data_IF_847859355668
#
_entry.id   IF_847859355668
#
_cell.length_a   1.000
_cell.length_b   1.000
_cell.length_c   1.000
_cell.angle_alpha   90.00
_cell.angle_beta   90.00
_cell.angle_gamma   90.00
#
_symmetry.space_group_name_H-M   'P 1'
#
loop_
_entity.id
_entity.type
_entity.pdbx_description
1 polymer ?
#
# COMPACT_ATOMS: atom_id res chain seq x y z
N UNK A 1 -47.24 42.85 -24.17
CA UNK A 1 -46.96 42.92 -22.40
C UNK A 1 -45.49 41.84 -22.15
N UNK A 2 -44.29 42.49 -22.10
CA UNK A 2 -42.89 42.02 -21.80
C UNK A 2 -42.80 41.16 -20.33
N UNK A 3 -41.86 39.55 -20.79
CA UNK A 3 -41.48 39.53 -19.35
C UNK A 3 -40.58 38.41 -20.25
N UNK A 4 -39.08 39.02 -19.99
CA UNK A 4 -37.38 38.47 -20.26
C UNK A 4 -37.54 37.59 -19.16
N UNK A 5 -37.67 36.23 -19.31
CA UNK A 5 -36.49 35.12 -18.61
C UNK A 5 -35.32 35.63 -18.45
N UNK A 6 -34.53 36.34 -17.17
CA UNK A 6 -32.77 36.30 -17.75
C UNK A 6 -32.50 34.85 -17.28
N UNK A 7 -31.45 34.87 -18.57
CA UNK A 7 -30.38 33.49 -17.98
C UNK A 7 -29.25 33.89 -17.22
N UNK A 8 -29.72 32.49 -16.30
CA UNK A 8 -28.21 33.26 -15.38
C UNK A 8 -27.05 31.54 -15.43
N UNK A 9 -26.26 32.43 -16.43
CA UNK A 9 -25.25 31.58 -16.45
C UNK A 9 -24.52 31.55 -15.08
N UNK A 10 -24.69 30.19 -14.81
CA UNK A 10 -23.03 29.66 -13.50
C UNK A 10 -22.00 29.49 -14.49
N UNK A 11 -21.34 30.48 -14.07
CA UNK A 11 -19.81 30.51 -14.97
C UNK A 11 -19.48 30.16 -13.21
N UNK A 12 -18.22 28.93 -13.28
CA UNK A 12 -17.04 28.86 -12.68
C UNK A 12 -17.00 28.42 -11.20
N UNK A 13 -16.69 26.91 -11.30
CA UNK A 13 -15.63 26.45 -10.50
C UNK A 13 -14.93 25.25 -10.89
N UNK A 14 -14.04 25.97 -12.04
CA UNK A 14 -13.11 25.00 -11.99
C UNK A 14 -12.21 24.83 -11.45
N UNK A 15 -12.27 24.21 -10.39
CA UNK A 15 -11.41 23.18 -9.87
C UNK A 15 -10.48 22.93 -9.68
N UNK A 16 -9.54 23.36 -10.49
CA UNK A 16 -7.67 22.86 -10.71
C UNK A 16 -7.63 21.95 -10.00
N UNK A 17 -7.87 20.03 -10.10
CA UNK A 17 -7.13 19.72 -9.37
C UNK A 17 -5.79 20.08 -9.39
N UNK A 18 -4.68 20.29 -8.16
CA UNK A 18 -3.54 20.60 -7.78
C UNK A 18 -3.33 18.92 -7.57
N UNK A 19 -2.34 18.26 -8.65
CA UNK A 19 -1.73 16.98 -8.67
C UNK A 19 -1.14 17.05 -7.24
N UNK A 20 -1.65 17.27 -6.17
CA UNK A 20 -0.94 17.48 -4.97
C UNK A 20 -0.36 16.01 -4.69
N UNK A 21 0.97 15.78 -4.21
CA UNK A 21 1.26 14.44 -3.69
C UNK A 21 0.97 13.78 -2.85
N UNK A 22 -0.48 12.52 -2.90
CA UNK A 22 -1.21 12.68 -2.57
C UNK A 22 -1.20 11.26 -1.24
N UNK A 23 -1.17 11.28 0.16
CA UNK A 23 -1.06 10.50 0.81
C UNK A 23 -1.52 9.33 0.41
N UNK A 24 -1.20 8.49 0.39
CA UNK A 24 -1.50 7.07 0.20
C UNK A 24 -1.75 6.16 1.68
N UNK A 25 -2.74 5.72 2.15
CA UNK A 25 -2.76 5.04 3.24
C UNK A 25 -3.11 3.46 2.97
N UNK A 26 -2.55 2.52 3.08
CA UNK A 26 -2.82 1.19 3.28
C UNK A 26 -3.33 0.51 5.15
N UNK A 27 -3.75 -0.22 5.15
CA UNK A 27 -3.77 -1.05 6.19
C UNK A 27 -3.74 -2.57 5.81
N UNK A 28 -3.43 -3.82 6.52
CA UNK A 28 -2.72 -4.73 6.02
C UNK A 28 -2.85 -5.70 7.48
N UNK A 29 -3.12 -7.12 6.80
CA UNK A 29 -3.13 -8.32 8.10
C UNK A 29 -2.74 -9.57 7.86
N UNK A 30 -2.77 -10.64 8.41
CA UNK A 30 -2.63 -11.51 7.69
C UNK A 30 -2.62 -12.38 9.32
N UNK A 31 -2.44 -13.66 8.81
CA UNK A 31 -1.97 -14.87 9.83
C UNK A 31 -0.54 -15.77 9.41
N UNK A 32 0.08 -16.02 10.12
CA UNK A 32 1.15 -16.99 10.07
C UNK A 32 0.63 -18.60 9.59
N UNK A 33 1.33 -18.81 8.63
CA UNK A 33 0.58 -20.41 7.70
C UNK A 33 0.76 -21.46 8.22
N UNK A 34 2.62 -20.85 8.11
CA UNK A 34 3.95 -22.34 8.40
C UNK A 34 4.63 -22.21 9.93
N UNK A 35 5.28 -23.06 10.44
CA UNK A 35 6.25 -23.35 11.41
C UNK A 35 5.69 -22.83 12.74
N UNK A 36 6.29 -22.88 13.56
CA UNK A 36 5.97 -23.04 15.09
C UNK A 36 5.17 -21.79 15.59
N UNK A 37 5.24 -20.87 14.78
CA UNK A 37 3.70 -19.67 15.07
C UNK A 37 3.00 -19.72 14.16
N UNK A 38 2.35 -20.28 13.72
CA UNK A 38 1.17 -21.14 13.08
C UNK A 38 -0.41 -20.65 13.31
N UNK A 39 -0.75 -19.86 12.51
CA UNK A 39 -2.19 -19.17 13.70
C UNK A 39 -2.01 -18.03 14.24
N UNK A 40 -0.41 -17.48 14.34
CA UNK A 40 -0.55 -16.12 14.99
C UNK A 40 -1.06 -15.12 14.14
N UNK A 41 -1.97 -14.21 14.26
CA UNK A 41 -2.03 -13.21 13.77
C UNK A 41 -1.10 -12.34 13.99
N UNK A 42 -1.48 -11.41 12.98
CA UNK A 42 -0.78 -10.30 13.06
C UNK A 42 -1.62 -8.50 12.06
N UNK A 43 -1.47 -7.18 12.10
CA UNK A 43 -1.84 -6.57 11.59
C UNK A 43 -1.07 -5.35 11.65
N UNK A 44 -1.27 -4.38 11.05
CA UNK A 44 -0.26 -2.90 10.87
C UNK A 44 -1.33 -2.01 9.75
N UNK A 45 -0.28 -1.07 9.29
CA UNK A 45 -0.68 0.11 8.29
C UNK A 45 0.64 0.80 7.97
N UNK A 46 0.60 1.24 6.25
CA UNK A 46 1.43 2.13 6.81
C UNK A 46 0.89 3.31 5.41
N UNK A 47 1.57 3.91 5.25
CA UNK A 47 1.59 5.35 4.46
C UNK A 47 2.77 5.61 3.40
N UNK A 48 2.66 5.99 2.58
CA UNK A 48 3.47 6.52 1.41
C UNK A 48 2.69 7.76 0.65
N UNK A 49 3.57 8.85 0.10
CA UNK A 49 3.68 9.77 -0.88
C UNK A 49 3.64 9.18 -2.44
N UNK A 50 2.74 8.92 -3.00
CA UNK A 50 2.75 8.67 -4.53
C UNK A 50 3.14 9.71 -5.65
N UNK A 51 3.68 10.80 -5.38
CA UNK A 51 3.66 12.22 -5.86
C UNK A 51 5.28 11.82 -6.65
N UNK A 52 6.05 10.62 -6.71
CA UNK A 52 6.89 10.11 -7.46
C UNK A 52 6.68 8.94 -8.36
N UNK A 53 5.35 8.66 -8.23
CA UNK A 53 5.34 7.27 -9.19
C UNK A 53 5.12 7.89 -10.52
N UNK A 54 5.47 7.59 -11.66
CA UNK A 54 5.27 7.52 -12.75
C UNK A 54 4.51 6.08 -13.75
N UNK A 55 3.95 5.08 -12.66
CA UNK A 55 3.42 4.00 -12.79
C UNK A 55 3.84 3.22 -14.51
N UNK A 56 4.85 3.40 -14.22
CA UNK A 56 5.58 2.59 -15.82
C UNK A 56 7.01 1.71 -14.92
N UNK A 57 7.15 0.79 -15.49
CA UNK A 57 8.03 -0.41 -14.92
C UNK A 57 8.33 -0.65 -13.28
N UNK A 58 9.35 -1.18 -12.77
CA UNK A 58 9.84 -1.66 -11.47
C UNK A 58 9.32 -0.18 -10.72
N UNK A 59 9.06 0.14 -9.61
CA UNK A 59 9.14 1.24 -9.20
C UNK A 59 9.14 1.20 -7.47
N UNK A 60 9.69 1.56 -6.60
CA UNK A 60 9.63 1.32 -4.79
C UNK A 60 9.82 2.88 -4.61
N UNK A 61 8.74 3.14 -3.50
CA UNK A 61 8.44 4.09 -3.04
C UNK A 61 8.96 4.04 -1.28
N UNK A 62 9.49 5.00 -1.13
CA UNK A 62 9.77 5.21 0.32
C UNK A 62 8.60 5.60 1.37
N UNK A 63 8.50 4.65 2.32
CA UNK A 63 7.01 4.67 3.14
C UNK A 63 7.24 5.81 3.99
N UNK A 64 6.13 7.03 4.38
CA UNK A 64 5.99 8.03 5.34
C UNK A 64 5.93 7.62 6.13
N UNK A 65 5.05 6.40 7.07
CA UNK A 65 4.85 5.64 8.06
C UNK A 65 4.74 4.29 7.90
N UNK A 66 4.63 3.79 9.10
CA UNK A 66 4.59 2.33 9.37
C UNK A 66 4.30 1.77 10.59
N UNK A 67 3.35 0.85 11.19
CA UNK A 67 3.23 0.83 12.25
C UNK A 67 2.93 -0.80 12.10
N UNK A 68 3.68 -2.02 12.45
CA UNK A 68 3.16 -3.50 12.45
C UNK A 68 3.36 -4.28 13.87
N UNK A 69 2.32 -5.06 14.28
CA UNK A 69 1.88 -5.34 15.39
C UNK A 69 2.22 -7.16 15.21
N UNK A 70 3.10 -7.70 15.57
CA UNK A 70 3.32 -9.08 15.76
C UNK A 70 3.95 -9.46 17.09
N UNK A 71 3.30 -10.78 17.64
CA UNK A 71 3.75 -11.49 18.44
C UNK A 71 3.74 -10.09 19.70
N UNK A 72 2.70 -9.66 19.90
CA UNK A 72 3.11 -8.33 21.28
C UNK A 72 3.57 -7.72 21.36
N UNK A 73 4.62 -7.60 20.43
CA UNK A 73 5.64 -6.32 20.11
C UNK A 73 5.10 -5.61 18.85
N UNK A 74 5.62 -4.04 18.71
CA UNK A 74 5.19 -3.15 17.89
C UNK A 74 6.14 -2.43 17.20
N UNK A 75 6.51 -2.54 15.33
CA UNK A 75 6.99 -2.61 14.80
C UNK A 75 6.93 -1.22 13.93
N UNK A 76 8.28 -0.45 13.86
CA UNK A 76 8.03 0.83 12.78
C UNK A 76 8.74 1.13 12.23
N UNK A 77 9.52 2.59 11.51
CA UNK A 77 10.24 2.13 10.67
C UNK A 77 11.82 2.39 10.92
N UNK A 78 11.52 2.58 12.55
CA UNK A 78 12.80 2.95 13.13
C UNK A 78 13.62 1.41 13.39
N UNK A 79 13.12 0.08 13.80
CA UNK A 79 13.33 -1.30 13.98
C UNK A 79 13.72 -1.77 12.79
N UNK A 80 13.74 -1.07 11.26
CA UNK A 80 14.17 -1.46 9.86
C UNK A 80 15.21 -1.69 9.99
N UNK A 81 16.04 -3.04 9.36
CA UNK A 81 17.23 -2.97 8.86
C UNK A 81 17.71 -1.93 7.54
N UNK A 82 16.62 -1.65 6.91
CA UNK A 82 16.73 -0.77 6.04
C UNK A 82 15.66 -0.05 5.29
N UNK A 83 15.53 1.21 4.75
CA UNK A 83 14.30 2.06 4.20
C UNK A 83 13.72 1.18 3.99
N UNK A 84 12.19 0.97 4.41
CA UNK A 84 11.04 0.14 3.49
C UNK A 84 10.61 0.85 2.96
N UNK A 85 10.13 0.24 2.14
CA UNK A 85 9.24 0.57 0.64
C UNK A 85 7.82 -0.26 0.62
N UNK A 86 7.35 0.68 -0.50
CA UNK A 86 6.10 -0.32 -1.78
C UNK A 86 6.83 -0.27 -2.80
N UNK A 87 6.40 -1.67 -3.17
CA UNK A 87 6.65 -1.69 -4.76
C UNK A 87 6.11 -2.05 -5.36
N UNK A 88 6.19 -1.91 -6.94
CA UNK A 88 5.20 -1.67 -7.92
C UNK A 88 5.68 -2.28 -9.00
N UNK A 89 4.89 -2.78 -9.70
CA UNK A 89 5.34 -2.99 -10.89
C UNK A 89 3.80 -2.49 -12.40
N UNK A 90 4.65 -1.56 -12.92
CA UNK A 90 3.36 -0.98 -13.89
C UNK A 90 2.25 -0.25 -13.31
N UNK A 91 2.38 0.29 -12.26
CA UNK A 91 0.78 1.07 -11.40
C UNK A 91 0.37 0.02 -10.19
N UNK A 92 0.88 -1.74 -10.54
CA UNK A 92 0.81 -2.75 -10.17
C UNK A 92 1.06 -2.88 -8.61
N UNK A 93 0.70 -2.64 -7.26
CA UNK A 93 0.91 -3.06 -5.81
C UNK A 93 1.59 -4.72 -5.78
N UNK A 94 2.86 -4.40 -5.79
CA UNK A 94 3.12 -5.65 -5.63
C UNK A 94 3.48 -6.03 -4.14
N UNK A 95 3.56 -5.34 -3.38
CA UNK A 95 4.02 -5.45 -1.34
C UNK A 95 4.44 -4.54 -1.12
N UNK A 96 5.16 -4.75 0.44
CA UNK A 96 6.10 -4.21 1.33
C UNK A 96 6.81 -4.72 0.89
N UNK A 97 8.30 -4.27 1.37
CA UNK A 97 9.53 -4.60 1.40
C UNK A 97 10.14 -4.15 2.69
N UNK A 98 9.93 -4.75 4.02
CA UNK A 98 10.47 -4.41 5.13
C UNK A 98 10.80 -5.47 6.01
N UNK A 99 12.21 -5.31 6.14
CA UNK A 99 12.76 -6.36 7.54
C UNK A 99 13.23 -5.88 8.54
N UNK A 100 13.36 -6.46 9.61
CA UNK A 100 13.59 -6.77 11.21
C UNK A 100 14.36 -7.88 11.66
N UNK A 101 15.83 -7.50 12.09
CA UNK A 101 16.62 -8.98 11.94
C UNK A 101 17.16 -8.81 13.65
N UNK A 102 17.30 -7.63 13.96
CA UNK A 102 17.47 -7.45 15.78
C UNK A 102 16.65 -8.13 16.31
N UNK A 103 15.72 -8.80 16.28
CA UNK A 103 15.00 -9.32 17.26
C UNK A 103 14.50 -10.65 17.11
N UNK A 104 14.22 -11.94 17.57
CA UNK A 104 13.88 -12.97 17.85
C UNK A 104 12.34 -13.78 18.24
N UNK A 105 11.89 -13.64 16.77
CA UNK A 105 11.83 -14.56 15.61
C UNK A 105 11.78 -13.06 15.15
N UNK A 106 13.04 -12.74 14.38
CA UNK A 106 13.42 -11.80 12.94
C UNK A 106 12.56 -11.91 11.77
N UNK A 107 12.18 -10.76 11.39
CA UNK A 107 10.94 -11.03 10.20
C UNK A 107 11.18 -10.07 8.87
N UNK A 108 10.47 -11.02 8.02
CA UNK A 108 10.68 -9.57 6.73
C UNK A 108 9.20 -9.98 5.62
N UNK A 109 8.78 -8.86 5.19
CA UNK A 109 8.13 -8.58 4.29
C UNK A 109 8.30 -8.79 2.84
N UNK A 110 7.48 -9.61 1.77
CA UNK A 110 8.64 -9.95 1.00
C UNK A 110 6.97 -9.56 -0.37
N UNK A 111 7.29 -8.77 -1.01
CA UNK A 111 6.89 -8.08 -2.31
C UNK A 111 6.52 -9.08 -3.13
N UNK A 112 5.18 -9.53 -3.98
CA UNK A 112 5.45 -10.43 -5.39
C UNK A 112 6.34 -10.01 -6.21
N UNK A 113 7.11 -10.63 -6.91
CA UNK A 113 7.56 -10.47 -8.08
C UNK A 113 7.12 -9.65 -9.35
N UNK A 114 5.89 -9.41 -9.10
CA UNK A 114 4.98 -9.44 -10.32
C UNK A 114 5.11 -10.13 -11.50
N UNK A 115 5.61 -11.47 -11.61
CA UNK A 115 5.48 -12.36 -12.69
C UNK A 115 4.15 -12.36 -13.09
N UNK A 116 3.14 -12.22 -12.22
CA UNK A 116 1.65 -12.97 -13.02
C UNK A 116 1.24 -14.50 -12.91
N UNK A 117 2.29 -14.74 -12.37
CA UNK A 117 1.96 -16.81 -12.12
C UNK A 117 1.13 -16.99 -10.63
N UNK A 118 0.49 -18.04 -10.74
CA UNK A 118 -0.17 -18.21 -10.14
C UNK A 118 0.56 -18.37 -8.30
N UNK A 119 0.38 -18.47 -7.33
CA UNK A 119 1.50 -18.32 -6.13
C UNK A 119 2.04 -16.71 -5.86
N UNK A 120 2.67 -16.00 -7.26
CA UNK A 120 3.19 -14.77 -6.71
C UNK A 120 2.21 -13.79 -5.81
N UNK A 121 2.65 -13.78 -4.67
CA UNK A 121 2.16 -13.27 -3.63
C UNK A 121 2.65 -12.48 -2.69
N UNK A 122 2.45 -11.22 -2.36
CA UNK A 122 3.50 -10.69 -1.15
C UNK A 122 2.99 -11.53 0.54
N UNK A 123 4.29 -11.75 1.35
CA UNK A 123 4.15 -12.57 2.24
C UNK A 123 5.10 -12.26 3.51
N UNK A 124 5.02 -12.66 4.36
CA UNK A 124 5.75 -12.31 5.88
C UNK A 124 6.51 -13.82 4.93
N UNK A 125 7.70 -13.39 6.21
CA UNK A 125 8.77 -14.82 6.29
C UNK A 125 9.42 -14.45 7.88
N UNK A 126 9.38 -15.44 8.71
CA UNK A 126 10.19 -15.42 9.80
C UNK A 126 11.11 -16.41 9.97
N UNK A 127 12.26 -15.97 10.72
CA UNK A 127 13.02 -17.32 11.48
C UNK A 127 13.76 -16.73 12.63
N UNK A 128 13.73 -17.90 13.59
CA UNK A 128 14.03 -17.38 14.78
C UNK A 128 15.68 -17.81 15.22
N UNK A 129 16.12 -17.61 16.20
CA UNK A 129 18.24 -17.99 16.43
C UNK A 129 17.73 -19.80 16.88
N UNK A 130 16.61 -20.19 16.92
CA UNK A 130 16.41 -21.83 17.35
C UNK A 130 16.11 -22.57 16.17
N UNK A 131 16.33 -21.92 14.91
CA UNK A 131 15.96 -22.48 14.03
C UNK A 131 14.44 -22.89 13.13
N UNK A 132 13.70 -21.93 13.63
CA UNK A 132 12.27 -22.50 13.53
C UNK A 132 12.18 -21.18 12.76
N UNK A 133 11.20 -21.46 11.27
CA UNK A 133 11.10 -20.26 10.71
C UNK A 133 9.84 -20.81 10.02
N UNK A 134 8.69 -20.23 9.22
CA UNK A 134 7.58 -20.14 8.88
C UNK A 134 7.57 -18.64 7.42
N UNK A 135 6.14 -18.75 7.44
CA UNK A 135 5.74 -17.55 6.33
C UNK A 135 4.25 -17.40 6.71
N UNK A 136 3.71 -16.36 6.06
CA UNK A 136 2.30 -16.24 6.15
C UNK A 136 1.87 -15.07 5.60
N UNK A 137 0.50 -15.28 4.90
CA UNK A 137 0.08 -14.61 4.25
C UNK A 137 -0.44 -13.24 4.30
N UNK A 138 -0.43 -11.91 3.63
CA UNK A 138 -0.78 -10.73 3.48
C UNK A 138 -1.66 -9.98 2.90
N UNK A 139 -2.83 -9.31 3.46
CA UNK A 139 -3.95 -9.01 2.92
C UNK A 139 -3.90 -7.39 3.11
N UNK A 140 -3.75 -6.43 1.69
CA UNK A 140 -3.78 -5.13 2.06
C UNK A 140 -4.92 -4.45 1.44
N UNK A 141 -5.29 -3.46 2.15
CA UNK A 141 -6.60 -2.88 2.00
C UNK A 141 -6.12 -1.29 2.22
N UNK A 142 -6.42 -0.40 0.97
CA UNK A 142 -6.54 1.14 1.10
C UNK A 142 -7.49 1.62 1.67
N UNK A 143 -6.93 2.64 2.39
CA UNK A 143 -8.09 3.36 2.94
C UNK A 143 -9.08 3.69 1.85
N UNK A 144 -10.74 3.86 2.22
CA UNK A 144 -11.35 4.71 1.48
C UNK A 144 -11.27 5.90 0.91
N UNK A 145 -10.96 6.98 1.64
CA UNK A 145 -10.62 7.97 0.87
C UNK A 145 -9.34 8.38 -0.09
N UNK A 146 -8.47 6.98 -0.24
CA UNK A 146 -7.75 7.00 -0.91
C UNK A 146 -8.58 6.05 -2.21
N UNK A 147 -9.31 4.78 -2.26
CA UNK A 147 -9.88 4.18 -2.63
C UNK A 147 -10.94 4.95 -3.90
N UNK A 148 -11.43 6.09 -3.13
CA UNK A 148 -12.51 7.35 -4.20
C UNK A 148 -11.53 8.16 -5.03
N UNK A 149 -10.42 8.23 -5.12
CA UNK A 149 -9.51 9.54 -5.60
C UNK A 149 -9.54 8.73 -6.93
N UNK A 150 -8.87 7.17 -6.30
CA UNK A 150 -8.38 6.44 -7.77
C UNK A 150 -9.74 6.36 -8.77
N UNK A 151 -10.64 5.79 -8.14
CA UNK A 151 -11.76 5.73 -9.20
C UNK A 151 -12.57 6.70 -9.54
N UNK A 152 -12.50 7.90 -8.95
CA UNK A 152 -12.59 9.44 -9.86
C UNK A 152 -12.09 10.19 -11.11
N UNK A 153 -10.31 9.30 -10.58
CA UNK A 153 -9.42 9.70 -11.84
C UNK A 153 -9.61 8.85 -13.22
N UNK A 154 -10.07 7.48 -12.47
CA UNK A 154 -9.94 6.35 -13.47
C UNK A 154 -11.68 7.21 -14.97
N UNK A 155 -12.29 7.64 -14.00
CA UNK A 155 -13.80 8.50 -14.93
C UNK A 155 -13.58 9.48 -15.60
N UNK A 156 -12.99 10.18 -15.39
CA UNK A 156 -12.89 10.76 -16.54
C UNK A 156 -11.74 10.70 -17.80
N UNK A 157 -11.08 9.48 -17.98
CA UNK A 157 -10.15 9.57 -19.39
C UNK A 157 -11.31 8.70 -20.25
N UNK A 158 -12.58 8.58 -20.18
CA UNK A 158 -13.07 7.91 -21.19
C UNK A 158 -14.25 8.88 -21.91
N UNK A 159 -14.09 10.08 -22.94
CA UNK A 159 -14.73 10.20 -23.54
C UNK A 159 -13.91 11.79 -24.20
N UNK A 160 -13.44 11.22 -25.33
CA UNK A 160 -13.15 12.28 -26.42
C UNK A 160 -13.14 10.98 -27.81
N UNK A 161 -14.15 10.40 -28.16
CA UNK A 161 -13.96 10.34 -29.62
C UNK A 161 -15.88 10.96 -30.56
#
# INVERSE_FOLDING_TARGET
MMKWLKMAVLAGLLTAANAQAAQVVYTFSGTVDSGLLASTGYSGGFSYDDGSLTDSGVESVALSTLSFQFMGGNFGLGDADFSPTADFLNGIFLGLSYVVSGVDPGFSFISASGSGLPGDVAYLSYSSSTGDSGYGSLTYVPEPATAVLVLLGVGMLRRRR
#
